data_IF_646707102358
#
_entry.id   IF_646707102358
#
_cell.length_a   1.000
_cell.length_b   1.000
_cell.length_c   1.000
_cell.angle_alpha   90.00
_cell.angle_beta   90.00
_cell.angle_gamma   90.00
#
_symmetry.space_group_name_H-M   'P 1'
#
loop_
_entity.id
_entity.type
_entity.pdbx_description
1 polymer ?
#
# COMPACT_ATOMS: atom_id res chain seq x y z
N UNK A 1 18.58 -11.39 68.28
CA UNK A 1 18.67 -10.72 68.80
C UNK A 1 19.82 -10.07 68.17
N UNK A 2 19.79 -9.25 66.79
CA UNK A 2 20.86 -9.30 66.57
C UNK A 2 21.44 -7.43 67.09
N UNK A 3 23.12 -7.49 67.37
CA UNK A 3 23.80 -6.48 67.96
C UNK A 3 24.50 -5.89 66.79
N UNK A 4 23.72 -4.90 66.38
CA UNK A 4 25.01 -4.07 64.94
C UNK A 4 25.88 -2.93 65.93
N UNK A 5 27.10 -3.59 66.66
CA UNK A 5 28.18 -2.64 66.65
C UNK A 5 28.63 -2.07 65.60
N UNK A 6 28.19 -0.37 65.20
CA UNK A 6 28.47 -0.05 64.40
C UNK A 6 30.20 0.46 64.63
N UNK A 7 30.98 -0.11 64.32
CA UNK A 7 32.54 0.29 64.04
C UNK A 7 32.65 1.85 63.49
N UNK A 8 33.18 2.98 64.05
CA UNK A 8 32.84 4.10 63.41
C UNK A 8 33.72 3.84 62.41
N UNK A 9 34.83 3.66 62.08
CA UNK A 9 35.72 3.57 61.24
C UNK A 9 35.47 2.91 59.59
N UNK A 10 34.24 2.06 60.31
CA UNK A 10 33.73 1.13 58.74
C UNK A 10 32.29 2.19 58.41
N UNK A 11 31.97 2.86 59.62
CA UNK A 11 30.64 4.06 59.11
C UNK A 11 31.48 4.97 58.35
N UNK A 12 32.59 5.52 58.59
CA UNK A 12 33.42 6.75 57.64
C UNK A 12 33.55 6.22 55.97
N UNK A 13 33.82 5.28 56.25
CA UNK A 13 34.70 4.28 54.79
C UNK A 13 33.52 4.37 53.79
N UNK A 14 32.34 3.81 54.68
CA UNK A 14 30.83 3.41 54.04
C UNK A 14 29.99 4.57 53.59
N UNK A 15 30.21 5.66 54.10
CA UNK A 15 29.65 6.92 53.62
C UNK A 15 30.68 7.75 52.89
N UNK A 16 32.05 7.68 52.59
CA UNK A 16 32.78 8.02 51.86
C UNK A 16 32.37 7.49 50.32
N UNK A 17 32.61 5.98 50.57
CA UNK A 17 32.61 5.02 48.98
C UNK A 17 31.08 5.68 48.86
N UNK A 18 30.11 5.88 49.73
CA UNK A 18 28.51 6.25 48.98
C UNK A 18 28.79 7.20 48.54
N UNK A 19 29.40 8.37 49.09
CA UNK A 19 29.03 9.47 48.43
C UNK A 19 30.00 9.57 47.64
N UNK A 20 31.21 8.91 47.18
CA UNK A 20 32.02 9.35 46.08
C UNK A 20 30.90 8.59 45.03
N UNK A 21 30.24 7.47 45.19
CA UNK A 21 29.46 6.66 44.00
C UNK A 21 28.33 7.59 43.59
N UNK A 22 27.73 8.04 44.51
CA UNK A 22 26.61 8.97 43.91
C UNK A 22 27.26 10.16 43.28
N UNK A 23 27.93 10.59 43.77
CA UNK A 23 28.48 11.65 42.90
C UNK A 23 29.20 11.38 41.29
N UNK A 24 29.72 10.30 41.60
CA UNK A 24 29.32 9.60 39.62
C UNK A 24 28.55 9.01 38.98
N UNK A 25 27.38 8.81 39.95
CA UNK A 25 26.05 8.33 39.17
C UNK A 25 25.31 9.80 38.62
N UNK A 26 25.28 10.92 39.40
CA UNK A 26 25.04 12.27 39.28
C UNK A 26 25.55 12.41 37.92
N UNK A 27 26.40 12.49 38.01
CA UNK A 27 28.03 13.09 36.63
C UNK A 27 27.55 12.00 35.88
N UNK A 28 27.03 10.75 35.65
CA UNK A 28 26.74 9.96 34.81
C UNK A 28 25.39 10.02 33.93
N UNK A 29 24.46 10.79 35.16
CA UNK A 29 22.77 10.70 34.59
C UNK A 29 22.97 11.18 33.03
N UNK A 30 23.67 12.42 32.12
CA UNK A 30 23.39 13.04 31.30
C UNK A 30 24.02 12.26 30.06
N UNK A 31 24.56 11.56 30.18
CA UNK A 31 25.54 10.50 29.35
C UNK A 31 24.31 9.18 29.38
N UNK A 32 23.70 8.86 30.47
CA UNK A 32 22.44 7.63 30.13
C UNK A 32 21.00 8.23 29.93
N UNK A 33 20.67 9.88 29.92
CA UNK A 33 20.13 10.39 28.86
C UNK A 33 20.28 10.50 27.05
N UNK A 34 21.21 10.29 27.36
CA UNK A 34 21.87 11.01 25.69
C UNK A 34 21.99 9.29 24.87
N UNK A 35 22.02 8.07 25.94
CA UNK A 35 21.73 6.79 25.47
C UNK A 35 20.67 5.96 24.99
N UNK A 36 19.91 6.57 25.92
CA UNK A 36 18.09 6.61 25.99
C UNK A 36 17.61 6.72 24.53
N UNK A 37 17.59 8.74 24.41
CA UNK A 37 17.59 8.94 23.47
C UNK A 37 18.20 8.53 21.69
N UNK A 38 19.27 8.40 21.76
CA UNK A 38 20.04 7.59 20.27
C UNK A 38 19.28 6.01 20.27
N UNK A 39 19.34 5.21 21.88
CA UNK A 39 18.87 4.12 21.22
C UNK A 39 17.34 3.76 21.36
N UNK A 40 16.57 5.17 21.39
CA UNK A 40 14.86 5.21 21.25
C UNK A 40 14.97 5.88 19.41
N UNK A 41 15.94 6.82 18.91
CA UNK A 41 15.97 7.23 17.90
C UNK A 41 16.21 5.52 16.70
N UNK A 42 17.27 4.71 16.97
CA UNK A 42 17.92 3.44 16.32
C UNK A 42 16.70 2.99 16.37
N UNK A 43 15.97 2.66 17.56
CA UNK A 43 14.61 1.84 17.86
C UNK A 43 13.67 2.38 16.66
N UNK A 44 13.40 3.80 16.52
CA UNK A 44 12.36 4.40 15.55
C UNK A 44 12.69 3.87 13.94
N UNK A 45 14.45 4.64 13.99
CA UNK A 45 14.73 4.21 12.40
C UNK A 45 14.81 2.53 12.05
N UNK A 46 14.63 2.03 12.81
CA UNK A 46 14.68 0.43 12.64
C UNK A 46 13.26 -0.27 12.23
N UNK A 47 12.50 0.53 13.11
CA UNK A 47 11.02 0.23 12.87
C UNK A 47 10.40 0.41 11.62
N UNK A 48 10.96 1.58 11.19
CA UNK A 48 10.81 2.58 9.70
C UNK A 48 11.15 1.75 8.64
N UNK A 49 12.92 1.27 9.01
CA UNK A 49 13.29 0.06 7.90
C UNK A 49 13.10 -0.71 7.97
N UNK A 50 12.12 -1.48 9.07
CA UNK A 50 11.10 -2.70 8.71
C UNK A 50 10.11 -2.60 7.67
N UNK A 51 8.99 -1.72 8.38
CA UNK A 51 7.74 -1.47 7.55
C UNK A 51 8.33 -1.14 6.13
N UNK A 52 9.24 -0.34 5.85
CA UNK A 52 9.79 -0.44 4.50
C UNK A 52 10.13 -0.90 3.76
N UNK A 53 10.83 -2.40 4.48
CA UNK A 53 11.04 -3.82 3.93
C UNK A 53 10.16 -4.50 3.25
N UNK A 54 9.03 -4.03 4.18
CA UNK A 54 7.97 -5.25 4.79
C UNK A 54 7.02 -4.96 3.27
N UNK A 55 6.59 -3.54 2.62
CA UNK A 55 6.10 -3.01 1.92
C UNK A 55 6.53 -2.76 0.56
N UNK A 56 8.07 -2.49 0.29
CA UNK A 56 8.39 -2.85 -0.76
C UNK A 56 8.83 -4.85 -1.68
N UNK A 57 9.25 -5.62 -0.88
CA UNK A 57 8.49 -6.88 -0.77
C UNK A 57 7.02 -7.11 -1.78
N UNK A 58 6.46 -6.37 -1.10
CA UNK A 58 4.57 -6.76 -0.82
C UNK A 58 4.68 -6.03 -2.25
N UNK A 59 5.27 -4.40 -2.79
CA UNK A 59 5.04 -4.51 -4.24
C UNK A 59 5.70 -5.25 -5.15
N UNK A 60 7.02 -5.34 -4.86
CA UNK A 60 7.43 -6.33 -5.93
C UNK A 60 6.89 -8.09 -6.30
N UNK A 61 6.48 -8.18 -4.99
CA UNK A 61 5.34 -9.83 -5.62
C UNK A 61 4.18 -9.01 -6.00
N UNK A 62 3.58 -8.33 -5.73
CA UNK A 62 2.29 -7.48 -6.81
C UNK A 62 2.68 -7.06 -8.13
N UNK A 63 3.72 -6.63 -8.52
CA UNK A 63 4.50 -6.35 -9.34
C UNK A 63 4.54 -7.65 -10.35
N UNK A 64 5.48 -8.87 -9.71
CA UNK A 64 5.37 -9.85 -10.41
C UNK A 64 4.66 -10.80 -10.43
N UNK A 65 3.04 -11.06 -9.79
CA UNK A 65 1.97 -11.40 -10.10
C UNK A 65 1.04 -10.82 -11.10
N UNK A 66 1.42 -9.52 -11.03
CA UNK A 66 0.79 -9.03 -11.89
C UNK A 66 1.01 -9.23 -13.85
N UNK A 67 2.56 -8.91 -13.50
CA UNK A 67 3.51 -9.11 -15.12
C UNK A 67 3.21 -10.38 -15.51
N UNK A 68 2.83 -11.68 -14.58
CA UNK A 68 2.55 -12.91 -14.96
C UNK A 68 1.28 -13.18 -15.09
N UNK A 69 0.19 -12.25 -15.25
CA UNK A 69 -1.50 -13.10 -15.99
C UNK A 69 -1.45 -12.74 -16.93
N UNK A 70 -0.89 -13.62 -17.65
CA UNK A 70 -0.59 -13.91 -19.27
C UNK A 70 -0.29 -14.83 -19.50
N UNK A 71 -0.92 -15.81 -20.47
CA UNK A 71 -0.82 -17.42 -20.95
C UNK A 71 1.24 -17.15 -21.48
N UNK A 72 1.59 -16.09 -21.98
CA UNK A 72 2.70 -15.97 -22.50
C UNK A 72 3.79 -15.74 -21.45
N UNK A 73 3.67 -15.67 -19.66
CA UNK A 73 4.42 -14.87 -19.17
C UNK A 73 5.81 -15.86 -18.72
N UNK A 74 6.12 -16.60 -19.16
CA UNK A 74 7.60 -17.34 -19.22
C UNK A 74 8.25 -16.71 -20.07
N UNK A 75 7.82 -15.84 -20.90
CA UNK A 75 8.54 -15.50 -22.41
C UNK A 75 8.38 -13.98 -22.32
N UNK A 76 7.77 -13.19 -21.93
CA UNK A 76 7.73 -12.09 -22.39
C UNK A 76 6.90 -11.78 -20.91
N UNK A 77 7.15 -9.88 -19.80
CA UNK A 77 6.22 -9.66 -19.25
C UNK A 77 5.03 -9.23 -20.04
N UNK A 78 4.20 -8.74 -18.62
CA UNK A 78 2.72 -7.93 -19.44
C UNK A 78 3.32 -6.63 -20.27
N UNK A 79 4.07 -6.01 -19.59
CA UNK A 79 4.02 -4.28 -20.17
C UNK A 79 4.89 -4.51 -21.26
N UNK A 80 5.24 -5.63 -21.77
CA UNK A 80 6.14 -5.64 -22.92
C UNK A 80 5.13 -6.19 -24.62
N UNK A 81 4.09 -6.74 -24.08
CA UNK A 81 2.97 -7.55 -24.54
C UNK A 81 1.39 -6.82 -24.18
N UNK A 82 1.38 -5.56 -23.67
CA UNK A 82 0.23 -5.00 -23.35
C UNK A 82 -0.32 -4.08 -24.14
N UNK A 83 -1.24 -4.45 -25.03
CA UNK A 83 -2.08 -2.76 -25.30
C UNK A 83 -2.87 -2.42 -24.26
N UNK A 84 -2.49 -0.96 -24.35
CA UNK A 84 -2.89 -0.35 -23.22
C UNK A 84 -4.66 -0.09 -22.66
N UNK A 85 -4.50 -0.73 -21.82
CA UNK A 85 -6.64 -0.96 -21.31
C UNK A 85 -6.83 0.47 -21.22
N UNK A 86 -8.42 0.76 -22.36
CA UNK A 86 -8.34 2.42 -22.28
C UNK A 86 -10.33 2.22 -21.93
N UNK A 87 -10.87 3.04 -21.18
CA UNK A 87 -12.12 3.08 -20.93
C UNK A 87 -13.28 4.30 -21.57
N UNK A 88 -14.16 3.73 -22.14
CA UNK A 88 -15.08 4.37 -22.89
C UNK A 88 -15.81 6.11 -22.10
N UNK A 89 -15.17 7.45 -21.98
CA UNK A 89 -15.37 8.75 -21.24
C UNK A 89 -17.11 8.64 -21.29
N UNK A 90 -17.35 8.94 -20.44
CA UNK A 90 -18.93 9.30 -19.80
C UNK A 90 -19.44 10.35 -20.84
N UNK A 91 -20.05 10.86 -21.23
CA UNK A 91 -20.88 11.98 -21.97
C UNK A 91 -20.58 13.48 -20.44
N UNK A 92 -20.33 14.58 -20.92
CA UNK A 92 -20.32 15.44 -20.23
C UNK A 92 -21.93 15.60 -19.78
N UNK A 93 -22.07 16.33 -18.05
CA UNK A 93 -23.42 16.86 -17.63
C UNK A 93 -23.56 17.85 -18.32
N UNK A 94 -24.82 18.16 -18.85
CA UNK A 94 -25.46 19.19 -19.53
C UNK A 94 -25.57 20.17 -18.31
N UNK A 95 -25.28 20.95 -18.11
CA UNK A 95 -25.66 22.31 -17.06
C UNK A 95 -26.31 23.59 -18.25
N UNK A 96 -27.93 23.49 -17.67
CA UNK A 96 -28.43 24.67 -18.16
C UNK A 96 -27.75 26.48 -18.53
N UNK A 97 -27.35 26.73 -19.07
CA UNK A 97 -27.19 27.82 -19.32
C UNK A 97 -25.39 27.94 -19.74
N UNK A 98 -24.81 27.62 -19.81
CA UNK A 98 -22.98 26.84 -20.20
C UNK A 98 -23.20 27.04 -21.39
N UNK A 99 -22.33 27.68 -22.16
CA UNK A 99 -21.35 27.34 -23.59
C UNK A 99 -20.95 26.03 -23.73
N UNK A 100 -21.54 24.98 -24.27
CA UNK A 100 -21.27 24.24 -24.42
C UNK A 100 -19.51 24.05 -25.21
N UNK A 101 -18.50 23.39 -24.59
CA UNK A 101 -17.40 22.66 -25.52
C UNK A 101 -18.02 22.45 -27.02
N UNK A 102 -17.39 22.65 -27.67
CA UNK A 102 -17.75 22.07 -29.35
C UNK A 102 -17.35 20.31 -29.05
N UNK A 103 -18.21 19.77 -29.55
CA UNK A 103 -18.73 18.53 -29.10
C UNK A 103 -18.05 17.87 -30.82
N UNK A 104 -17.04 16.67 -30.82
CA UNK A 104 -17.10 15.97 -31.71
C UNK A 104 -17.87 15.46 -32.84
N UNK A 105 -17.77 15.17 -33.52
CA UNK A 105 -19.33 14.90 -34.79
C UNK A 105 -19.41 13.34 -34.22
N UNK A 106 -18.27 12.68 -34.34
CA UNK A 106 -18.66 11.22 -32.72
C UNK A 106 -19.44 11.08 -32.47
N UNK A 107 -19.07 12.19 -31.06
CA UNK A 107 -19.99 12.20 -29.61
C UNK A 107 -21.25 12.67 -30.12
N UNK A 108 -21.72 14.03 -31.26
CA UNK A 108 -23.15 13.96 -31.55
C UNK A 108 -24.09 12.80 -31.98
N UNK A 109 -22.89 11.94 -32.78
CA UNK A 109 -23.78 10.99 -34.05
C UNK A 109 -23.87 9.37 -33.21
N UNK A 110 -22.82 8.92 -32.31
CA UNK A 110 -22.80 7.83 -31.93
C UNK A 110 -23.29 7.60 -30.61
N UNK A 111 -24.45 7.14 -30.18
CA UNK A 111 -25.16 7.09 -29.00
C UNK A 111 -24.09 6.23 -27.61
N UNK A 112 -24.26 7.13 -26.46
CA UNK A 112 -23.07 6.48 -25.17
C UNK A 112 -23.44 4.75 -25.40
N UNK A 113 -22.72 4.01 -25.93
CA UNK A 113 -22.80 2.32 -25.28
C UNK A 113 -21.71 1.38 -24.88
N UNK A 114 -21.89 2.00 -23.65
CA UNK A 114 -20.50 1.24 -22.93
C UNK A 114 -20.94 -0.70 -22.41
N UNK A 115 -22.15 -0.99 -23.04
CA UNK A 115 -22.37 -2.17 -23.18
C UNK A 115 -21.64 -3.03 -24.44
N UNK A 116 -21.22 -2.24 -25.54
CA UNK A 116 -20.86 -2.02 -26.87
C UNK A 116 -19.66 -1.59 -27.05
N UNK A 117 -18.36 -1.82 -26.29
CA UNK A 117 -17.29 -1.14 -26.52
C UNK A 117 -16.64 -1.03 -27.93
N UNK A 118 -16.48 -2.72 -28.51
CA UNK A 118 -16.50 -2.47 -29.97
C UNK A 118 -16.70 -1.57 -31.12
N UNK A 119 -18.41 -1.04 -30.72
CA UNK A 119 -18.73 -0.05 -31.26
C UNK A 119 -17.94 1.11 -30.97
N UNK A 120 -17.68 1.74 -30.56
CA UNK A 120 -16.96 3.07 -30.01
C UNK A 120 -15.49 2.85 -30.05
N UNK A 121 -15.15 1.97 -30.34
CA UNK A 121 -13.47 1.86 -30.48
C UNK A 121 -13.66 1.89 -32.09
N UNK A 122 -14.01 1.26 -32.97
CA UNK A 122 -14.55 1.31 -34.64
C UNK A 122 -14.91 2.41 -34.36
N UNK A 123 -15.61 3.37 -34.10
CA UNK A 123 -15.85 5.20 -34.31
C UNK A 123 -14.74 6.13 -33.82
N UNK A 124 -13.85 5.53 -33.08
CA UNK A 124 -12.19 6.25 -32.01
C UNK A 124 -13.35 7.02 -31.81
N UNK A 125 -14.16 6.82 -30.66
CA UNK A 125 -14.95 7.17 -29.35
C UNK A 125 -13.93 7.21 -28.44
N UNK A 126 -14.54 8.88 -28.28
CA UNK A 126 -13.48 9.16 -26.78
C UNK A 126 -12.89 8.27 -25.80
N UNK A 127 -11.98 8.29 -25.18
CA UNK A 127 -11.40 7.41 -24.14
C UNK A 127 -10.77 8.07 -22.67
N UNK A 128 -10.41 7.22 -22.00
CA UNK A 128 -9.64 7.67 -20.76
C UNK A 128 -8.54 6.19 -20.65
N UNK A 129 -7.51 6.84 -20.58
CA UNK A 129 -7.03 5.42 -19.54
C UNK A 129 -6.88 5.32 -18.17
N UNK A 130 -6.75 3.95 -17.92
CA UNK A 130 -7.00 3.77 -16.36
C UNK A 130 -6.68 4.67 -15.41
N UNK A 131 -5.38 5.39 -14.97
CA UNK A 131 -5.34 6.47 -14.19
C UNK A 131 -5.91 7.90 -14.33
N UNK A 132 -6.29 8.12 -15.60
CA UNK A 132 -7.05 8.99 -15.64
C UNK A 132 -8.40 9.09 -15.13
N UNK A 133 -9.06 7.93 -15.54
CA UNK A 133 -9.95 7.20 -14.89
C UNK A 133 -10.47 7.31 -13.54
N UNK A 134 -9.10 7.42 -12.76
CA UNK A 134 -9.05 7.19 -11.34
C UNK A 134 -8.39 8.45 -10.58
N UNK A 135 -8.41 9.42 -11.73
CA UNK A 135 -8.36 10.72 -10.43
C UNK A 135 -9.27 11.50 -10.47
N UNK A 136 -9.32 11.88 -8.95
CA UNK A 136 -10.71 12.54 -7.82
C UNK A 136 -10.47 11.75 -7.29
N UNK A 137 -9.98 9.97 -6.75
CA UNK A 137 -9.94 9.58 -5.83
C UNK A 137 -11.25 8.79 -5.81
N UNK A 138 -11.85 8.53 -7.66
CA UNK A 138 -12.78 7.94 -7.60
C UNK A 138 -12.64 6.21 -7.62
N UNK A 139 -13.87 5.44 -7.59
CA UNK A 139 -13.96 4.39 -7.37
C UNK A 139 -14.36 3.55 -9.18
N UNK A 140 -13.44 2.74 -9.28
CA UNK A 140 -14.04 2.19 -11.31
C UNK A 140 -14.44 0.80 -10.69
N UNK A 141 -15.44 0.73 -11.91
CA UNK A 141 -15.61 -0.64 -11.76
C UNK A 141 -16.01 -0.81 -13.54
N UNK A 142 -14.97 -2.01 -13.82
CA UNK A 142 -14.79 -2.62 -15.12
C UNK A 142 -15.90 -3.87 -15.21
N UNK A 143 -16.71 -3.50 -16.34
CA UNK A 143 -17.75 -4.61 -17.14
C UNK A 143 -17.72 -5.17 -18.17
N UNK A 144 -17.86 -6.45 -18.34
CA UNK A 144 -18.03 -6.79 -19.47
C UNK A 144 -17.79 -8.34 -19.73
N UNK A 145 -17.84 -8.88 -21.12
CA UNK A 145 -18.11 -10.30 -21.21
C UNK A 145 -16.76 -11.09 -20.74
N UNK A 146 -17.01 -12.41 -20.34
CA UNK A 146 -15.40 -12.91 -20.30
C UNK A 146 -14.72 -12.99 -21.20
N UNK A 147 -13.06 -12.81 -21.28
CA UNK A 147 -11.93 -12.38 -22.35
C UNK A 147 -12.36 -10.81 -22.87
N UNK A 148 -13.00 -9.87 -22.38
CA UNK A 148 -12.72 -8.50 -23.00
C UNK A 148 -11.51 -7.68 -21.99
N UNK A 149 -10.53 -8.68 -21.42
CA UNK A 149 -9.37 -7.94 -21.21
C UNK A 149 -9.87 -7.66 -19.43
N UNK A 150 -10.49 -7.24 -18.51
CA UNK A 150 -10.78 -7.42 -17.63
C UNK A 150 -9.65 -7.31 -16.28
N UNK A 151 -9.16 -8.80 -16.44
CA UNK A 151 -7.69 -9.39 -16.04
C UNK A 151 -6.95 -8.65 -15.97
N UNK A 152 -6.58 -8.14 -17.87
CA UNK A 152 -5.77 -7.53 -18.42
C UNK A 152 -5.46 -6.25 -17.55
N UNK A 153 -6.52 -5.53 -17.80
CA UNK A 153 -6.68 -4.21 -17.35
C UNK A 153 -6.78 -3.93 -15.77
N UNK A 154 -6.77 -4.77 -14.99
CA UNK A 154 -6.44 -5.14 -13.45
C UNK A 154 -5.32 -5.24 -13.30
N UNK A 155 -4.55 -5.86 -13.85
CA UNK A 155 -3.32 -6.25 -13.87
C UNK A 155 -2.01 -5.31 -14.20
N UNK A 156 -2.22 -4.57 -15.52
CA UNK A 156 -1.90 -3.35 -15.73
C UNK A 156 -1.71 -2.62 -14.67
N UNK A 157 -3.04 -1.88 -14.08
CA UNK A 157 -3.10 -0.87 -13.01
C UNK A 157 -2.27 -1.33 -11.60
N UNK A 158 -2.29 -2.72 -11.26
CA UNK A 158 -1.60 -3.14 -9.94
C UNK A 158 0.37 -3.13 -10.53
N UNK A 159 0.22 -3.37 -11.78
CA UNK A 159 1.73 -3.04 -12.39
C UNK A 159 1.94 -1.49 -12.51
N UNK A 160 1.49 -0.19 -12.71
CA UNK A 160 0.89 0.96 -12.72
C UNK A 160 1.83 1.35 -11.06
N UNK A 161 0.85 0.49 -9.87
CA UNK A 161 0.88 0.96 -8.70
C UNK A 161 1.59 0.50 -7.90
N UNK A 162 2.15 -1.13 -8.39
CA UNK A 162 3.42 -1.62 -7.80
C UNK A 162 4.34 -0.47 -8.12
N UNK A 163 4.87 -0.15 -9.31
CA UNK A 163 5.82 0.12 -9.71
C UNK A 163 5.94 1.94 -9.32
N UNK A 164 5.03 2.79 -8.61
CA UNK A 164 5.05 3.76 -7.95
C UNK A 164 4.86 4.49 -9.22
N UNK A 165 4.30 4.59 -10.57
CA UNK A 165 3.99 5.29 -11.70
C UNK A 165 3.71 7.19 -11.34
N UNK A 166 4.30 7.83 -12.31
CA UNK A 166 3.69 8.87 -11.75
C UNK A 166 2.46 9.15 -12.69
N UNK A 167 1.55 8.62 -13.36
CA UNK A 167 0.74 8.62 -14.06
C UNK A 167 -0.77 8.31 -12.87
N UNK A 168 -0.33 7.52 -11.95
CA UNK A 168 -1.11 7.29 -10.90
C UNK A 168 -1.52 8.44 -9.94
N UNK A 169 -0.47 9.76 -9.89
CA UNK A 169 -0.40 11.22 -9.53
C UNK A 169 -0.83 10.80 -7.82
N UNK A 170 -1.62 11.15 -7.42
CA UNK A 170 -2.13 10.99 -5.70
C UNK A 170 -2.26 9.19 -5.49
N UNK A 171 -2.49 8.64 -5.68
CA UNK A 171 -2.56 7.11 -5.99
C UNK A 171 -0.65 6.38 -5.82
N UNK A 172 -0.20 7.49 -6.26
CA UNK A 172 1.41 6.77 -6.75
C UNK A 172 1.36 6.35 -5.58
N UNK A 173 2.15 6.59 -4.11
CA UNK A 173 2.25 6.13 -2.83
C UNK A 173 1.75 5.24 -2.17
N UNK A 174 0.05 4.86 -3.05
CA UNK A 174 -0.81 4.07 -2.45
C UNK A 174 -0.25 2.27 -2.94
N UNK A 175 -0.54 1.59 -1.67
CA UNK A 175 -0.31 0.54 -1.07
C UNK A 175 -0.96 -0.27 -1.89
N UNK A 176 -0.67 -1.15 -3.09
CA UNK A 176 -1.28 -1.73 -4.34
C UNK A 176 -2.02 -3.75 -3.86
N UNK A 177 -3.00 -4.14 -4.00
CA UNK A 177 -3.76 -4.73 -3.26
C UNK A 177 -4.97 -5.57 -4.69
N UNK A 178 -3.71 -6.40 -4.69
CA UNK A 178 -4.30 -7.07 -6.39
C UNK A 178 -4.99 -8.60 -5.96
N UNK A 179 -6.40 -8.84 -5.70
CA UNK A 179 -6.62 -9.73 -4.93
C UNK A 179 -7.55 -10.42 -6.05
N UNK A 180 -7.37 -11.66 -6.24
CA UNK A 180 -8.72 -12.56 -7.20
C UNK A 180 -9.77 -13.07 -6.22
N UNK A 181 -11.29 -12.66 -6.46
CA UNK A 181 -12.46 -12.77 -5.60
C UNK A 181 -12.45 -14.16 -5.15
N UNK A 182 -12.20 -15.10 -5.85
CA UNK A 182 -12.11 -16.66 -5.68
C UNK A 182 -10.69 -16.80 -4.53
N UNK A 183 -9.70 -16.27 -4.17
CA UNK A 183 -9.20 -16.41 -3.21
C UNK A 183 -9.52 -15.81 -1.68
N UNK A 184 -10.66 -15.24 -1.48
CA UNK A 184 -10.95 -14.92 -0.23
C UNK A 184 -11.95 -15.75 0.35
N UNK A 185 -11.45 -15.78 1.50
CA UNK A 185 -12.15 -17.13 2.07
C UNK A 185 -13.85 -16.29 2.68
N UNK A 186 -14.69 -16.30 1.77
CA UNK A 186 -16.15 -15.82 2.13
C UNK A 186 -17.36 -17.03 2.47
N UNK A 187 -17.62 -16.80 3.71
CA UNK A 187 -17.95 -15.83 3.86
C UNK A 187 -17.40 -15.07 5.60
N UNK A 188 -16.96 -14.23 5.63
CA UNK A 188 -16.31 -13.87 6.76
C UNK A 188 -17.29 -14.02 8.05
N UNK A 189 -16.27 -14.60 9.04
CA UNK A 189 -16.79 -15.15 9.88
C UNK A 189 -17.15 -14.55 11.39
N UNK A 190 -16.42 -13.26 11.32
CA UNK A 190 -16.67 -11.98 12.42
C UNK A 190 -16.69 -10.46 11.42
N UNK A 191 -18.35 -10.54 11.47
CA UNK A 191 -17.84 -8.55 11.03
C UNK A 191 -17.07 -7.90 10.73
N UNK A 192 -16.36 -7.67 12.21
CA UNK A 192 -15.61 -6.88 12.98
C UNK A 192 -14.26 -6.93 11.95
N UNK A 193 -13.75 -7.86 11.57
CA UNK A 193 -12.82 -7.54 10.94
C UNK A 193 -12.70 -8.11 9.58
N UNK A 194 -12.87 -7.41 8.74
CA UNK A 194 -13.43 -7.16 7.24
C UNK A 194 -11.77 -7.33 6.37
N UNK A 195 -10.81 -7.12 7.24
CA UNK A 195 -9.36 -6.93 6.57
C UNK A 195 -8.84 -8.34 6.73
N UNK A 196 -9.58 -9.03 7.38
CA UNK A 196 -8.82 -10.54 7.78
C UNK A 196 -9.20 -11.45 6.14
N UNK A 197 -9.93 -11.67 5.39
CA UNK A 197 -9.55 -12.24 4.04
C UNK A 197 -8.42 -11.32 2.99
N UNK A 198 -8.53 -10.46 3.08
CA UNK A 198 -7.63 -9.43 2.41
C UNK A 198 -5.72 -9.71 2.70
N UNK A 199 -5.97 -9.37 4.05
CA UNK A 199 -4.74 -10.09 4.59
C UNK A 199 -4.17 -11.76 4.51
N UNK A 200 -5.24 -12.63 4.61
CA UNK A 200 -5.41 -13.81 4.28
C UNK A 200 -4.65 -13.99 2.98
N UNK A 201 -5.31 -13.68 1.80
CA UNK A 201 -5.16 -13.99 0.05
C UNK A 201 -3.64 -13.03 -0.17
N UNK A 202 -3.39 -11.99 0.53
CA UNK A 202 -1.95 -11.11 0.38
C UNK A 202 -1.13 -12.06 0.91
N UNK A 203 -1.40 -13.10 1.88
CA UNK A 203 -0.37 -13.97 2.77
C UNK A 203 0.49 -15.27 1.95
N UNK A 204 -0.62 -15.40 1.06
CA UNK A 204 -0.85 -16.55 0.44
C UNK A 204 0.55 -17.01 -0.43
N UNK A 205 1.25 -15.52 -1.31
CA UNK A 205 2.08 -15.05 -2.48
C UNK A 205 3.40 -14.60 -1.66
N UNK A 206 3.03 -14.41 -0.19
CA UNK A 206 4.39 -13.99 0.39
C UNK A 206 5.35 -14.30 0.57
N UNK A 207 6.20 -13.90 1.16
CA UNK A 207 7.78 -14.53 1.22
C UNK A 207 7.87 -14.90 2.78
N UNK A 208 8.20 -16.09 3.48
CA UNK A 208 7.93 -16.69 4.14
C UNK A 208 8.42 -16.01 5.58
N UNK A 209 9.77 -15.14 4.93
CA UNK A 209 10.15 -13.91 6.46
C UNK A 209 9.13 -12.75 6.54
N UNK A 210 8.17 -12.97 5.55
CA UNK A 210 7.50 -11.45 5.83
C UNK A 210 5.53 -11.67 6.36
N UNK A 211 5.52 -13.04 6.31
CA UNK A 211 3.99 -13.78 7.04
C UNK A 211 4.08 -13.10 8.24
N UNK A 212 4.51 -13.19 9.15
CA UNK A 212 4.84 -12.63 10.83
C UNK A 212 4.45 -11.17 10.89
N UNK A 213 4.46 -10.21 9.35
CA UNK A 213 4.51 -8.93 9.85
C UNK A 213 3.52 -8.29 8.87
N UNK A 214 2.97 -9.05 7.87
CA UNK A 214 2.25 -8.43 6.81
C UNK A 214 1.19 -8.29 7.43
N UNK A 215 0.48 -9.01 8.37
CA UNK A 215 -1.08 -8.32 8.98
C UNK A 215 -1.15 -7.05 9.71
N UNK A 216 0.19 -6.43 10.30
CA UNK A 216 0.21 -5.26 11.25
C UNK A 216 0.50 -4.23 9.85
N UNK A 217 1.59 -4.52 9.14
CA UNK A 217 1.42 -3.70 7.63
C UNK A 217 0.22 -3.43 7.05
N UNK A 218 -0.73 -4.16 7.07
CA UNK A 218 -2.11 -3.48 6.34
C UNK A 218 -2.72 -2.95 6.83
N UNK A 219 -2.82 -3.63 8.68
CA UNK A 219 -3.82 -2.68 9.88
C UNK A 219 -3.47 -1.01 9.74
N UNK A 220 -2.06 -1.31 9.29
CA UNK A 220 -1.33 0.23 9.53
C UNK A 220 -1.23 0.88 8.39
N UNK A 221 -1.29 0.65 6.86
CA UNK A 221 -1.87 1.07 5.92
C UNK A 221 -2.67 1.75 5.64
N UNK A 222 -3.78 0.71 5.97
CA UNK A 222 -6.07 1.22 5.91
C UNK A 222 -5.44 1.81 7.30
N UNK A 223 -5.25 2.39 8.26
CA UNK A 223 -5.08 3.03 9.54
C UNK A 223 -4.65 4.76 8.92
N UNK A 224 -3.32 4.86 7.96
CA UNK A 224 -3.25 6.04 7.48
C UNK A 224 -3.66 6.46 6.01
N UNK A 225 -4.65 5.56 5.52
CA UNK A 225 -5.22 5.92 4.25
C UNK A 225 -4.39 5.91 2.99
N UNK A 226 -3.80 4.97 2.80
CA UNK A 226 -2.69 4.45 1.91
C UNK A 226 -3.09 2.92 1.23
#
# INVERSE_FOLDING_TARGET
>A
MFRFAIDPFSFFIGFLTASVFWWLMTQARPLWREYRAAAAEKKELAQARKTSSVEENHRRNTLRRAQGMHLAAPLFALDEILQEPRVITPPQSIEPGMTHLLEDVTSQTLPYLPAWPEIAAAYHAPTLTLPQALLGNSNLVIIGQPGTGKTCAMAHLASLAASRSEELAALQDAVPLLVHVAELKLPVPESRNILSPLIDAASEDAPMLDLGRLPAFFENAFKNGN
#
